data_IF_257556824677
#
_entry.id   IF_257556824677
#
_cell.length_a   1.000
_cell.length_b   1.000
_cell.length_c   1.000
_cell.angle_alpha   90.00
_cell.angle_beta   90.00
_cell.angle_gamma   90.00
#
_symmetry.space_group_name_H-M   'P 1'
#
loop_
_entity.id
_entity.type
_entity.pdbx_description
1 polymer ?
#
# COMPACT_ATOMS: atom_id res chain seq x y z
N UNK A 1 -20.16 -16.15 -8.36
CA UNK A 1 -18.61 -16.67 -9.47
C UNK A 1 -17.25 -16.55 -8.99
N UNK A 2 -16.70 -17.24 -9.01
CA UNK A 2 -15.34 -17.66 -8.34
C UNK A 2 -14.05 -17.19 -9.77
N UNK A 3 -12.91 -16.83 -9.27
CA UNK A 3 -11.75 -16.46 -10.30
C UNK A 3 -10.22 -16.48 -9.38
N UNK A 4 -9.63 -17.11 -9.98
CA UNK A 4 -8.30 -17.79 -9.30
C UNK A 4 -7.63 -17.06 -10.33
N UNK A 5 -6.83 -16.20 -9.51
CA UNK A 5 -5.64 -15.89 -9.98
C UNK A 5 -4.30 -15.81 -9.73
N UNK A 6 -3.36 -16.76 -10.18
CA UNK A 6 -1.72 -16.86 -9.91
C UNK A 6 -0.98 -15.94 -10.62
N UNK A 7 0.32 -15.33 -9.79
CA UNK A 7 0.62 -14.29 -10.69
C UNK A 7 2.30 -14.45 -10.02
N UNK A 8 3.27 -14.64 -10.44
CA UNK A 8 4.46 -14.26 -10.65
C UNK A 8 5.49 -12.89 -10.72
N UNK A 9 6.33 -11.98 -9.98
CA UNK A 9 6.74 -10.45 -10.34
C UNK A 9 7.57 -10.90 -9.84
N UNK A 10 8.98 -10.76 -11.09
CA UNK A 10 10.25 -10.12 -10.56
C UNK A 10 10.70 -8.93 -9.92
N UNK A 11 11.13 -8.61 -9.22
CA UNK A 11 11.68 -7.58 -8.23
C UNK A 11 13.12 -7.59 -8.28
N UNK A 12 13.55 -6.02 -8.54
CA UNK A 12 14.95 -6.10 -8.92
C UNK A 12 15.26 -5.36 -7.35
N UNK A 13 15.44 -5.97 -6.48
CA UNK A 13 15.61 -6.24 -4.91
C UNK A 13 16.03 -7.23 -4.09
N UNK A 14 15.99 -7.30 -2.73
CA UNK A 14 17.20 -8.47 -2.00
C UNK A 14 15.41 -8.74 -1.40
N UNK A 15 15.28 -10.27 -0.79
CA UNK A 15 14.19 -10.88 -0.39
C UNK A 15 14.14 -9.73 0.73
N UNK A 16 15.32 -9.74 1.73
CA UNK A 16 14.36 -9.31 3.34
C UNK A 16 14.02 -7.57 2.80
N UNK A 17 14.50 -7.07 2.13
CA UNK A 17 13.39 -5.68 1.56
C UNK A 17 12.09 -5.80 0.67
N UNK A 18 12.02 -6.90 0.47
CA UNK A 18 10.87 -7.09 -0.55
C UNK A 18 10.04 -7.74 0.76
N UNK A 19 10.70 -8.61 1.64
CA UNK A 19 9.60 -9.24 2.77
C UNK A 19 9.46 -7.89 3.46
N UNK A 20 10.34 -7.17 4.36
CA UNK A 20 9.85 -5.73 4.86
C UNK A 20 8.87 -5.03 4.51
N UNK A 21 8.44 -4.57 2.89
CA UNK A 21 7.66 -4.01 2.42
C UNK A 21 6.37 -4.92 2.47
N UNK A 22 6.29 -6.29 2.31
CA UNK A 22 5.28 -7.61 2.18
C UNK A 22 4.82 -7.62 3.36
N UNK A 23 5.58 -7.66 4.98
CA UNK A 23 4.75 -7.46 6.11
C UNK A 23 4.20 -6.27 6.48
N UNK A 24 3.92 -5.29 6.00
CA UNK A 24 3.95 -3.56 5.99
C UNK A 24 2.12 -4.03 5.10
N UNK A 25 1.31 -4.31 5.71
CA UNK A 25 -0.51 -4.27 5.33
C UNK A 25 -0.86 -2.91 4.96
N UNK A 26 -0.68 -2.14 5.23
CA UNK A 26 -1.24 -0.58 5.23
C UNK A 26 0.40 -0.44 3.70
N UNK A 27 1.07 -0.46 3.82
CA UNK A 27 1.95 0.11 2.64
C UNK A 27 1.51 -1.05 1.49
N UNK A 28 1.18 -2.33 1.12
CA UNK A 28 0.99 -3.37 0.67
C UNK A 28 -0.42 -2.81 -0.26
N UNK A 29 -1.43 -2.38 0.79
CA UNK A 29 -2.65 -2.14 0.50
C UNK A 29 -2.37 -0.43 -0.43
N UNK A 30 -1.61 0.08 0.04
CA UNK A 30 -1.95 1.64 -0.83
C UNK A 30 -0.84 1.37 -2.08
N UNK A 31 -0.18 0.03 -2.76
CA UNK A 31 0.27 -0.22 -3.80
C UNK A 31 -1.08 -0.72 -4.43
N UNK A 32 -1.78 -1.26 -4.18
CA UNK A 32 -3.07 -1.69 -4.50
C UNK A 32 -4.27 -0.47 -5.59
N UNK A 33 -3.92 -0.28 -7.04
CA UNK A 33 -4.93 0.70 -7.21
C UNK A 33 -6.30 0.87 -6.96
N UNK A 34 -6.97 1.89 -6.50
CA UNK A 34 -8.09 2.24 -6.04
C UNK A 34 -8.64 1.46 -4.76
N UNK A 35 -7.74 0.96 -3.90
CA UNK A 35 -7.70 0.82 -2.53
C UNK A 35 -7.06 1.78 -1.76
N UNK A 36 -7.95 1.65 -0.60
CA UNK A 36 -7.77 2.54 0.55
C UNK A 36 -7.98 1.73 1.73
N UNK A 37 -7.19 1.50 2.37
CA UNK A 37 -7.47 1.14 3.77
C UNK A 37 -7.98 2.87 4.67
N UNK A 38 -9.42 2.75 5.58
CA UNK A 38 -10.11 3.16 6.40
C UNK A 38 -9.93 3.36 7.56
N UNK A 39 -9.93 2.57 8.20
CA UNK A 39 -9.73 2.24 9.54
C UNK A 39 -8.20 1.08 10.34
N UNK A 40 -7.38 0.78 10.70
CA UNK A 40 -6.83 0.02 11.41
C UNK A 40 -8.04 -0.01 12.57
N UNK A 41 -8.42 -1.75 12.97
CA UNK A 41 -9.63 -1.87 14.20
C UNK A 41 -8.48 -2.49 14.80
N UNK A 42 -7.14 -3.52 14.29
CA UNK A 42 -6.02 -4.02 15.39
C UNK A 42 -4.98 -4.11 14.72
N UNK A 43 -4.94 -5.13 14.95
CA UNK A 43 -2.94 -5.84 14.87
C UNK A 43 -3.39 -6.65 13.90
N UNK A 44 -3.89 -6.89 13.16
CA UNK A 44 -4.74 -8.14 11.94
C UNK A 44 -6.02 -7.86 11.30
N UNK A 45 -6.99 -6.92 11.77
CA UNK A 45 -7.75 -6.25 11.49
C UNK A 45 -8.15 -5.03 11.07
N UNK A 46 -8.53 -4.81 9.31
CA UNK A 46 -8.76 -3.48 8.73
C UNK A 46 -9.77 -3.38 8.08
N UNK A 47 -10.12 -1.87 7.83
CA UNK A 47 -11.55 -1.59 7.40
C UNK A 47 -11.04 -0.73 6.00
N UNK A 48 -11.34 -0.94 4.81
CA UNK A 48 -10.81 -0.45 3.38
C UNK A 48 -12.16 -0.49 2.37
N UNK A 49 -11.49 0.51 1.36
CA UNK A 49 -12.70 0.69 0.46
C UNK A 49 -11.92 -0.28 -1.02
N UNK A 50 -12.52 -0.01 -1.97
CA UNK A 50 -12.05 -0.56 -3.41
C UNK A 50 -12.85 -0.02 -4.17
N UNK A 51 -11.82 0.72 -5.28
CA UNK A 51 -12.65 1.05 -6.77
C UNK A 51 -12.05 0.30 -7.57
N UNK A 52 -12.91 -0.45 -8.15
CA UNK A 52 -12.77 -1.12 -9.53
C UNK A 52 -13.30 -0.81 -10.89
N UNK A 53 -13.31 -0.89 -12.11
CA UNK A 53 -13.33 -0.58 -13.06
C UNK A 53 -13.39 -1.76 -13.74
N UNK A 54 -14.45 -2.58 -14.31
CA UNK A 54 -15.31 -3.75 -15.16
C UNK A 54 -15.74 -2.91 -16.07
N UNK A 55 -14.96 -2.74 -17.58
CA UNK A 55 -15.53 -2.75 -18.40
C UNK A 55 -15.83 -0.89 -18.70
N UNK A 56 -16.81 -0.27 -19.11
CA UNK A 56 -18.22 0.81 -18.79
C UNK A 56 -18.03 0.75 -17.45
N UNK A 57 -17.94 -0.03 -16.45
CA UNK A 57 -18.49 0.28 -15.08
C UNK A 57 -17.71 0.43 -14.07
N UNK A 58 -18.23 1.05 -13.39
CA UNK A 58 -17.12 1.54 -12.21
C UNK A 58 -18.22 1.01 -10.87
N UNK A 59 -17.12 0.54 -10.22
CA UNK A 59 -18.12 -0.16 -8.77
C UNK A 59 -16.86 0.17 -7.62
N UNK A 60 -17.24 0.22 -6.77
CA UNK A 60 -17.07 0.80 -5.11
C UNK A 60 -17.23 -0.13 -4.12
N UNK A 61 -16.29 -1.07 -3.63
CA UNK A 61 -16.48 -1.93 -2.19
C UNK A 61 -16.25 -1.55 -0.70
N UNK A 62 -16.75 -1.90 -0.33
CA UNK A 62 -16.40 -1.58 1.61
C UNK A 62 -16.48 -2.72 2.07
N UNK A 63 -15.59 -3.04 3.19
CA UNK A 63 -15.21 -3.93 3.89
C UNK A 63 -14.31 -4.22 4.58
N UNK A 64 -13.67 -5.76 4.83
CA UNK A 64 -12.69 -5.78 6.18
C UNK A 64 -11.65 -6.41 5.79
N UNK A 65 -10.57 -6.45 6.38
CA UNK A 65 -9.69 -7.13 5.94
C UNK A 65 -8.91 -8.19 6.78
N UNK A 66 -8.27 -8.96 6.91
CA UNK A 66 -7.74 -9.61 8.13
C UNK A 66 -6.56 -10.56 7.68
N UNK A 67 -5.58 -10.53 8.62
CA UNK A 67 -4.64 -10.66 8.21
C UNK A 67 -4.76 -12.30 9.10
N UNK A 68 -4.43 -13.09 7.98
CA UNK A 68 -4.94 -14.58 8.70
C UNK A 68 -3.30 -15.37 8.88
N UNK A 69 -2.19 -14.78 8.68
CA UNK A 69 -1.28 -15.69 8.63
C UNK A 69 -0.31 -14.80 8.54
N UNK A 70 1.00 -14.52 9.18
CA UNK A 70 2.23 -13.70 8.79
C UNK A 70 3.51 -14.95 9.19
N UNK A 71 4.19 -15.24 7.89
CA UNK A 71 5.44 -16.56 8.32
C UNK A 71 6.54 -15.99 7.87
N UNK A 72 7.04 -15.43 8.90
CA UNK A 72 8.96 -14.50 8.69
C UNK A 72 9.84 -15.76 7.93
N UNK A 73 9.74 -17.05 8.33
CA UNK A 73 10.44 -18.46 7.85
C UNK A 73 10.09 -18.51 6.47
N UNK A 74 8.42 -18.52 5.93
CA UNK A 74 8.45 -18.53 4.70
C UNK A 74 8.39 -17.59 3.72
N UNK A 75 8.30 -16.43 4.21
CA UNK A 75 8.04 -14.90 3.94
C UNK A 75 6.86 -15.03 3.22
N UNK A 76 5.99 -15.32 4.09
CA UNK A 76 4.95 -15.18 3.24
C UNK A 76 3.47 -14.37 4.31
N UNK A 77 2.68 -14.03 3.63
CA UNK A 77 1.31 -12.96 4.43
C UNK A 77 0.19 -13.88 3.42
N UNK A 78 -0.99 -14.01 4.35
CA UNK A 78 -2.03 -14.70 3.79
C UNK A 78 -2.95 -13.67 4.42
N UNK A 79 -4.03 -13.45 3.67
CA UNK A 79 -4.79 -12.28 4.04
C UNK A 79 -6.21 -12.82 3.22
N UNK A 80 -7.39 -12.30 4.23
CA UNK A 80 -8.92 -12.73 3.59
C UNK A 80 -9.06 -11.44 3.71
N UNK A 81 -10.28 -10.88 2.60
CA UNK A 81 -10.91 -9.87 2.54
C UNK A 81 -12.42 -10.06 2.47
N UNK A 82 -13.29 -9.16 2.95
CA UNK A 82 -14.96 -9.88 2.37
C UNK A 82 -15.73 -8.23 2.23
N UNK A 83 -16.38 -7.89 1.33
CA UNK A 83 -17.16 -6.49 1.27
C UNK A 83 -18.37 -6.36 -0.21
N UNK A 84 -19.06 -5.38 0.43
CA UNK A 84 -20.57 -5.11 -1.03
C UNK A 84 -20.12 -3.85 -1.17
N UNK A 85 -20.87 -4.23 -2.37
CA UNK A 85 -20.83 -2.92 -2.99
C UNK A 85 -21.55 -1.51 -2.18
N UNK A 86 -21.07 -0.29 -2.35
CA UNK A 86 -21.89 0.46 -2.28
C UNK A 86 -23.26 0.89 -2.27
N UNK A 87 -24.34 -0.04 -3.47
CA UNK A 87 -25.31 -0.57 -3.49
C UNK A 87 -26.06 -1.31 -2.68
N UNK A 88 -25.09 -2.18 -2.06
CA UNK A 88 -25.60 -3.90 -1.49
C UNK A 88 -26.26 -4.18 -2.46
N UNK A 89 -25.86 -4.10 -4.17
CA UNK A 89 -26.30 -4.85 -4.96
C UNK A 89 -25.15 -6.20 -5.35
N UNK A 90 -23.98 -6.48 -5.29
CA UNK A 90 -23.16 -6.90 -4.98
C UNK A 90 -21.87 -7.36 -3.82
N UNK A 91 -21.57 -8.88 -3.69
CA UNK A 91 -20.29 -8.59 -2.90
C UNK A 91 -19.42 -9.52 -3.22
N UNK A 92 -17.90 -9.89 -2.96
CA UNK A 92 -16.83 -9.86 -2.65
C UNK A 92 -16.15 -10.44 -2.01
N UNK A 93 -15.71 -11.63 -2.26
CA UNK A 93 -14.47 -12.17 -0.74
C UNK A 93 -13.10 -12.73 -1.53
N UNK A 94 -12.03 -12.43 -0.83
CA UNK A 94 -11.01 -12.59 -1.60
C UNK A 94 -10.19 -13.55 -0.66
N UNK A 95 -9.16 -14.48 -0.88
CA UNK A 95 -8.41 -15.40 -0.02
C UNK A 95 -7.13 -15.14 -0.97
N UNK A 96 -6.13 -14.38 -0.50
CA UNK A 96 -4.42 -14.12 -0.83
C UNK A 96 -3.20 -14.70 0.03
N UNK A 97 -2.48 -15.42 -0.51
CA UNK A 97 -1.34 -16.19 -0.33
C UNK A 97 -0.43 -15.51 -1.01
N UNK A 98 0.59 -14.74 -0.71
CA UNK A 98 1.59 -13.82 -1.00
C UNK A 98 2.72 -14.28 -0.31
N UNK A 99 3.71 -14.79 -1.45
CA UNK A 99 5.18 -14.93 -0.82
C UNK A 99 5.93 -14.02 -1.63
N UNK A 100 7.74 -13.66 -1.20
CA UNK A 100 8.81 -13.44 -1.27
C UNK A 100 9.48 -14.48 -1.69
N UNK A 101 10.11 -14.96 -2.82
CA UNK A 101 11.45 -16.04 -2.89
C UNK A 101 12.76 -15.49 -3.74
N UNK A 102 13.68 -16.01 -3.52
CA UNK A 102 14.84 -15.80 -4.30
C UNK A 102 14.43 -16.16 -5.59
N UNK A 103 15.34 -15.43 -6.68
CA UNK A 103 15.30 -15.89 -7.74
C UNK A 103 16.92 -15.07 -8.68
N UNK A 104 17.93 -16.09 -8.25
CA UNK A 104 19.22 -15.84 -8.83
C UNK A 104 19.35 -14.59 -7.60
N UNK A 105 20.30 -13.15 -8.20
CA UNK A 105 20.77 -12.49 -7.59
C UNK A 105 19.58 -11.44 -7.00
N UNK A 106 18.34 -11.69 -7.45
CA UNK A 106 17.31 -10.72 -7.15
C UNK A 106 16.51 -11.47 -6.36
N UNK A 107 14.95 -11.41 -6.21
CA UNK A 107 14.08 -12.19 -5.57
C UNK A 107 12.29 -11.91 -6.80
N UNK A 108 11.98 -12.61 -6.32
CA UNK A 108 10.22 -12.47 -7.01
C UNK A 108 9.00 -12.70 -6.07
N UNK A 109 8.16 -11.98 -6.16
CA UNK A 109 6.45 -11.77 -5.35
C UNK A 109 5.71 -13.01 -6.29
N UNK A 110 5.42 -13.68 -5.40
CA UNK A 110 4.76 -14.92 -5.68
C UNK A 110 3.37 -14.49 -5.19
N UNK A 111 2.01 -14.24 -6.09
CA UNK A 111 0.89 -13.95 -5.59
C UNK A 111 0.04 -15.38 -5.84
N UNK A 112 -1.18 -15.80 -5.05
CA UNK A 112 -2.34 -16.94 -5.34
C UNK A 112 -3.64 -15.93 -4.62
N UNK A 113 -4.52 -15.54 -5.78
CA UNK A 113 -5.42 -15.21 -5.14
C UNK A 113 -6.96 -16.10 -5.30
N UNK A 114 -7.88 -16.55 -4.75
CA UNK A 114 -8.85 -16.86 -5.08
C UNK A 114 -10.39 -15.33 -4.52
N UNK A 115 -10.82 -15.07 -5.79
CA UNK A 115 -11.59 -14.15 -5.52
C UNK A 115 -13.22 -14.60 -5.95
N UNK A 116 -13.95 -14.12 -5.33
CA UNK A 116 -15.67 -14.80 -4.76
C UNK A 116 -16.46 -13.47 -5.27
N UNK A 117 -17.25 -13.78 -6.03
CA UNK A 117 -18.35 -12.57 -6.30
C UNK A 117 -19.40 -13.43 -6.57
N UNK A 118 -20.70 -12.31 -5.97
CA UNK A 118 -22.07 -12.66 -5.93
C UNK A 118 -22.73 -11.17 -6.75
N UNK A 119 -24.01 -11.32 -7.23
CA UNK A 119 -24.76 -10.16 -6.96
C UNK A 119 -24.75 -9.70 -8.35
N UNK A 120 -24.83 -8.37 -9.53
CA UNK A 120 -24.60 -7.71 -9.89
C UNK A 120 -23.06 -8.36 -10.71
N UNK A 121 -22.24 -7.40 -9.86
CA UNK A 121 -20.60 -8.19 -10.16
C UNK A 121 -20.45 -9.25 -10.50
N UNK A 122 -21.06 -10.44 -10.68
CA UNK A 122 -20.86 -11.74 -10.86
C UNK A 122 -21.36 -11.86 -12.34
N UNK A 123 -22.39 -11.03 -12.87
CA UNK A 123 -22.91 -10.85 -14.63
C UNK A 123 -21.83 -10.38 -15.66
N UNK A 124 -20.56 -9.97 -14.88
CA UNK A 124 -20.13 -9.30 -16.09
C UNK A 124 -19.22 -10.57 -16.10
N UNK A 125 -18.91 -11.51 -15.90
CA UNK A 125 -18.43 -12.99 -16.34
C UNK A 125 -16.95 -13.08 -16.32
N UNK A 126 -16.26 -14.30 -16.49
CA UNK A 126 -15.38 -14.38 -15.68
C UNK A 126 -14.15 -13.75 -17.08
N UNK A 127 -14.00 -13.87 -18.19
CA UNK A 127 -13.24 -13.02 -19.12
C UNK A 127 -13.23 -11.48 -18.82
N UNK A 128 -14.16 -10.94 -18.38
CA UNK A 128 -13.97 -9.27 -17.83
C UNK A 128 -13.44 -9.09 -16.56
N UNK A 129 -13.47 -10.22 -15.37
CA UNK A 129 -13.18 -10.45 -14.28
C UNK A 129 -11.32 -10.83 -14.78
N UNK A 130 -11.24 -11.55 -15.46
CA UNK A 130 -10.05 -11.78 -15.36
C UNK A 130 -8.76 -10.60 -15.95
N UNK A 131 -9.60 -10.02 -16.93
CA UNK A 131 -8.89 -8.86 -17.50
C UNK A 131 -8.28 -8.18 -17.00
N UNK A 132 -9.48 -7.68 -15.77
CA UNK A 132 -9.66 -6.52 -14.92
C UNK A 132 -8.60 -6.69 -13.92
N UNK A 133 -9.06 -8.53 -12.95
CA UNK A 133 -7.95 -8.95 -12.63
C UNK A 133 -6.23 -8.29 -12.82
N UNK A 134 -5.37 -8.94 -14.33
CA UNK A 134 -4.81 -8.76 -14.71
C UNK A 134 -4.15 -7.21 -14.82
N UNK A 135 -4.67 -5.91 -14.85
CA UNK A 135 -4.20 -5.07 -14.80
C UNK A 135 -3.97 -4.33 -13.60
N UNK A 136 -5.21 -4.68 -12.71
CA UNK A 136 -4.82 -4.29 -11.25
C UNK A 136 -3.25 -4.54 -10.66
N UNK A 137 -3.27 -6.12 -10.86
CA UNK A 137 -1.97 -7.24 -10.59
C UNK A 137 -0.62 -6.16 -11.10
N UNK A 138 -1.09 -5.88 -12.36
CA UNK A 138 0.43 -5.29 -13.35
C UNK A 138 0.32 -4.36 -12.77
N UNK A 139 -0.20 -3.29 -12.11
CA UNK A 139 0.04 -1.63 -11.84
C UNK A 139 0.29 -2.02 -10.18
N UNK A 140 0.14 -3.06 -9.71
CA UNK A 140 0.14 -3.42 -8.28
C UNK A 140 1.48 -3.63 -8.36
N UNK A 141 2.12 -5.05 -9.28
CA UNK A 141 3.07 -5.15 -8.99
C UNK A 141 4.56 -4.16 -9.69
N UNK A 142 4.04 -2.60 -10.22
CA UNK A 142 5.23 -1.64 -10.60
C UNK A 142 4.87 -1.14 -9.25
N UNK A 143 3.77 -0.72 -8.31
CA UNK A 143 3.87 0.39 -7.45
C UNK A 143 4.72 -0.25 -6.43
N UNK A 144 4.48 -1.91 -6.38
CA UNK A 144 5.04 -2.93 -5.51
C UNK A 144 6.81 -2.56 -5.83
N UNK A 145 6.98 -2.91 -6.69
CA UNK A 145 8.63 -2.65 -6.93
C UNK A 145 9.18 -1.28 -6.36
N UNK A 146 8.29 -0.23 -6.84
CA UNK A 146 8.81 1.20 -6.53
C UNK A 146 9.16 1.56 -4.88
N UNK A 147 8.03 0.88 -4.15
CA UNK A 147 8.15 0.60 -2.74
C UNK A 147 9.04 -0.23 -2.16
N UNK A 148 9.43 -1.14 -2.65
CA UNK A 148 10.70 -2.07 -2.39
C UNK A 148 12.00 -1.48 -2.77
N UNK A 149 12.11 -0.34 -3.69
CA UNK A 149 13.20 0.28 -4.01
C UNK A 149 13.10 1.73 -3.31
N UNK A 150 12.15 2.54 -3.32
CA UNK A 150 12.47 3.35 -1.76
C UNK A 150 13.37 3.34 -0.69
N UNK A 151 14.13 4.55 -0.43
CA UNK A 151 14.93 4.04 0.59
C UNK A 151 14.23 3.87 1.62
N UNK A 152 14.57 3.15 2.70
CA UNK A 152 13.40 2.77 3.63
C UNK A 152 14.15 3.22 4.69
N UNK A 153 13.68 4.13 5.42
CA UNK A 153 14.14 4.97 6.96
C UNK A 153 14.07 3.77 7.82
N UNK A 154 15.42 3.29 8.06
CA UNK A 154 15.98 2.49 8.97
C UNK A 154 15.65 3.24 10.28
N UNK A 155 14.60 2.50 11.13
CA UNK A 155 14.96 3.23 12.33
C UNK A 155 16.09 2.68 12.53
N UNK A 156 16.33 4.42 13.31
CA UNK A 156 17.65 4.22 14.09
C UNK A 156 17.81 3.32 15.34
N UNK A 157 18.71 2.05 14.80
CA UNK A 157 18.77 0.93 15.81
C UNK A 157 19.97 1.48 16.61
N UNK A 158 19.61 2.02 17.94
CA UNK A 158 20.53 1.78 19.35
C UNK A 158 22.08 2.59 19.18
N UNK A 159 22.14 4.18 18.42
CA UNK A 159 23.42 4.54 18.97
C UNK A 159 23.04 4.38 20.59
N UNK A 160 23.03 3.51 21.43
CA UNK A 160 23.99 3.34 23.01
C UNK A 160 25.21 2.79 22.87
N UNK A 161 26.44 3.40 22.74
CA UNK A 161 27.58 3.35 23.23
C UNK A 161 28.24 4.17 22.22
N UNK A 162 28.78 5.63 22.78
CA UNK A 162 29.51 5.93 22.23
C UNK A 162 30.85 7.29 23.25
N UNK A 163 31.30 7.20 23.19
CA UNK A 163 31.69 8.30 25.07
C UNK A 163 31.75 9.94 24.65
N UNK A 164 31.43 10.60 25.19
CA UNK A 164 30.61 11.70 25.45
C UNK A 164 32.47 12.34 25.28
N UNK A 165 32.32 13.55 23.82
CA UNK A 165 34.03 14.60 23.93
C UNK A 165 32.87 15.88 24.15
N UNK A 166 33.31 16.52 24.96
CA UNK A 166 33.40 17.59 26.03
C UNK A 166 32.92 18.76 24.53
N UNK A 167 32.36 20.02 25.51
CA UNK A 167 31.53 20.93 25.05
C UNK A 167 32.27 22.12 23.81
N UNK A 168 32.01 21.81 22.81
CA UNK A 168 31.83 23.23 21.88
C UNK A 168 30.93 23.89 21.39
N UNK A 169 30.92 25.24 21.59
CA UNK A 169 29.66 25.98 21.78
C UNK A 169 28.93 26.16 20.19
N UNK A 170 27.26 26.68 20.28
CA UNK A 170 26.53 26.20 19.70
C UNK A 170 26.50 26.65 18.59
N UNK A 171 26.88 26.61 17.30
CA UNK A 171 26.76 27.09 16.38
C UNK A 171 25.00 26.92 15.68
N UNK A 172 24.25 28.56 15.12
CA UNK A 172 22.77 28.56 14.86
C UNK A 172 22.56 27.68 13.59
N UNK A 173 22.16 26.88 13.66
CA UNK A 173 21.48 25.96 13.17
C UNK A 173 20.20 26.74 12.32
N UNK A 174 20.15 26.76 10.70
CA UNK A 174 18.89 27.57 9.81
C UNK A 174 17.65 26.53 10.45
N UNK A 175 16.70 27.48 11.11
CA UNK A 175 15.11 26.63 11.28
C UNK A 175 14.78 26.93 10.01
N UNK A 176 14.79 25.93 9.33
CA UNK A 176 13.90 25.82 8.44
C UNK A 176 12.16 25.98 8.25
N UNK A 177 11.72 25.82 9.99
CA UNK A 177 10.82 26.72 10.28
C UNK A 177 10.33 27.69 9.78
N UNK A 178 11.70 28.81 10.60
CA UNK A 178 11.60 30.25 10.84
C UNK A 178 11.52 30.44 9.32
N UNK A 179 12.23 30.16 8.02
CA UNK A 179 12.06 30.30 6.60
C UNK A 179 10.57 30.16 6.19
N UNK A 180 9.97 28.82 6.58
CA UNK A 180 8.48 29.16 6.29
C UNK A 180 7.80 29.92 6.44
N UNK A 181 7.93 29.50 8.14
CA UNK A 181 6.94 30.89 8.78
C UNK A 181 6.82 32.32 7.60
N UNK A 182 8.13 32.98 7.52
CA UNK A 182 8.31 34.11 7.35
C UNK A 182 7.69 34.10 5.48
N UNK A 183 8.02 33.44 4.55
CA UNK A 183 7.39 33.62 3.28
C UNK A 183 5.52 33.43 3.45
N UNK A 184 5.27 32.40 4.63
CA UNK A 184 3.88 32.50 4.73
C UNK A 184 2.99 33.79 4.72
N UNK A 185 3.97 34.71 5.68
CA UNK A 185 3.79 36.16 6.16
C UNK A 185 3.64 36.84 5.39
N UNK A 186 4.60 37.00 4.71
CA UNK A 186 5.09 38.27 3.29
C UNK A 186 3.77 37.50 1.83
N UNK A 187 3.39 36.42 1.96
CA UNK A 187 2.48 35.99 0.92
C UNK A 187 0.78 37.01 1.36
N UNK A 188 0.68 36.70 3.12
CA UNK A 188 -1.01 37.29 3.68
C UNK A 188 -0.63 38.61 3.29
N UNK A 189 0.95 39.96 3.77
CA UNK A 189 0.62 40.95 3.59
C UNK A 189 0.40 41.57 1.75
N UNK A 190 1.24 40.83 0.94
CA UNK A 190 0.44 40.71 -0.31
C UNK A 190 -0.87 40.87 -0.88
N UNK A 191 -1.65 39.70 -0.33
CA UNK A 191 -3.36 40.13 -0.61
C UNK A 191 -3.43 40.95 0.39
N UNK A 192 -3.39 41.33 0.92
CA UNK A 192 -4.17 42.85 1.88
C UNK A 192 -3.61 44.23 1.14
N UNK A 193 -2.40 44.40 0.53
CA UNK A 193 -1.55 45.37 -0.10
C UNK A 193 -2.61 45.83 -1.04
N UNK A 194 -3.41 44.98 -1.84
CA UNK A 194 -3.67 45.11 -3.02
C UNK A 194 -5.23 45.70 -2.93
N UNK A 195 -5.90 46.24 -2.01
CA UNK A 195 -7.50 46.80 -1.99
C UNK A 195 -7.49 48.08 -1.14
N UNK A 196 -6.49 49.20 -1.90
CA UNK A 196 -6.34 50.36 -1.51
C UNK A 196 -6.20 51.22 -2.73
N UNK A 197 -7.23 51.09 -3.78
CA UNK A 197 -6.81 51.92 -4.50
C UNK A 197 -8.36 52.52 -5.48
#
# INVERSE_FOLDING_TARGET
MKVVLEKVFPLASTVDAAWHSLRDVEAVAACMPGATITERVDATHYKGTIVVRLGPATMSFKGDIEVLGLDPAARSLHLAGKGADSTGSSAASMDLLATVRAAGAACELAGRSEVTMSGKAAAFGGRMMNAAGDQILKQFAANFAALVQAPQAQPAADAADAPVPEAAAPQAGLNGLALAWAMLRDWVRGIFARKAT
#
